data_IF_200235957976
#
_entry.id   IF_200235957976
#
_cell.length_a   1.000
_cell.length_b   1.000
_cell.length_c   1.000
_cell.angle_alpha   90.00
_cell.angle_beta   90.00
_cell.angle_gamma   90.00
#
_symmetry.space_group_name_H-M   'P 1'
#
loop_
_entity.id
_entity.type
_entity.pdbx_description
1 polymer ?
#
# COMPACT_ATOMS: atom_id res chain seq x y z
N UNK A 1 -20.20 42.42 33.63
CA UNK A 1 -20.51 43.66 32.91
C UNK A 1 -20.13 42.71 31.39
N UNK A 2 -20.75 42.36 30.67
CA UNK A 2 -22.10 42.18 29.69
C UNK A 2 -22.29 40.54 30.31
N UNK A 3 -23.94 40.38 29.74
CA UNK A 3 -23.81 38.88 29.76
C UNK A 3 -24.79 39.12 28.41
N UNK A 4 -24.45 38.19 27.62
CA UNK A 4 -26.04 37.21 26.90
C UNK A 4 -25.76 35.99 26.21
N UNK A 5 -25.64 34.80 26.36
CA UNK A 5 -26.84 33.99 26.05
C UNK A 5 -27.67 34.00 24.94
N UNK A 6 -27.60 33.08 23.86
CA UNK A 6 -28.79 31.61 23.83
C UNK A 6 -28.47 31.10 23.14
N UNK A 7 -29.30 29.68 23.10
CA UNK A 7 -28.93 28.49 22.15
C UNK A 7 -29.65 28.11 21.65
N UNK A 8 -29.92 27.26 20.40
CA UNK A 8 -30.82 26.18 20.18
C UNK A 8 -30.12 25.36 18.91
N UNK A 9 -30.87 24.23 19.02
CA UNK A 9 -31.29 23.29 17.85
C UNK A 9 -30.46 22.25 17.60
N UNK A 10 -31.42 21.03 18.68
CA UNK A 10 -30.81 19.97 18.73
C UNK A 10 -31.87 19.03 19.22
N UNK A 11 -32.97 18.66 18.03
CA UNK A 11 -34.02 17.88 17.62
C UNK A 11 -34.05 17.62 16.52
N UNK A 12 -34.69 15.91 16.51
CA UNK A 12 -35.23 15.30 15.14
C UNK A 12 -34.75 14.78 14.18
N UNK A 13 -34.18 13.78 14.34
CA UNK A 13 -34.86 13.14 13.03
C UNK A 13 -34.21 11.66 13.57
N UNK A 14 -34.91 11.10 14.76
CA UNK A 14 -34.75 9.38 15.00
C UNK A 14 -36.46 9.04 14.43
N UNK A 15 -36.29 7.93 13.70
CA UNK A 15 -37.61 7.26 13.15
C UNK A 15 -37.81 6.94 11.60
N UNK A 16 -38.43 5.63 11.25
CA UNK A 16 -38.82 4.43 10.40
C UNK A 16 -37.64 4.53 8.96
N UNK A 17 -37.32 3.81 8.41
CA UNK A 17 -38.70 2.78 8.35
C UNK A 17 -37.89 1.54 8.30
N UNK A 18 -38.70 0.35 9.23
CA UNK A 18 -39.09 -0.71 9.22
C UNK A 18 -40.27 -1.44 8.26
N UNK A 19 -39.64 -2.24 7.21
CA UNK A 19 -41.34 -2.34 6.96
C UNK A 19 -40.14 -4.46 6.06
N UNK A 20 -40.64 -5.73 6.51
CA UNK A 20 -41.56 -6.28 6.43
C UNK A 20 -41.53 -6.32 4.66
N UNK A 21 -41.06 -7.10 3.77
CA UNK A 21 -41.86 -8.30 3.77
C UNK A 21 -41.18 -9.85 3.09
N UNK A 22 -42.05 -10.72 3.10
CA UNK A 22 -41.72 -12.45 2.94
C UNK A 22 -41.68 -12.37 0.98
N UNK A 23 -41.02 -13.34 0.63
CA UNK A 23 -41.55 -13.74 -0.59
C UNK A 23 -40.50 -14.73 -1.05
N UNK A 24 -41.10 -15.86 -0.10
CA UNK A 24 -40.53 -17.29 -0.96
C UNK A 24 -41.60 -17.29 -2.21
N UNK A 25 -41.35 -17.62 -3.39
CA UNK A 25 -42.07 -18.42 -4.42
C UNK A 25 -41.13 -18.97 -5.71
N UNK A 26 -40.95 -20.13 -5.78
CA UNK A 26 -41.19 -21.29 -7.33
C UNK A 26 -40.56 -20.88 -7.84
N UNK A 27 -39.45 -21.54 -8.61
CA UNK A 27 -39.13 -21.41 -9.65
C UNK A 27 -40.33 -22.40 -10.27
N UNK A 28 -40.73 -21.99 -12.09
CA UNK A 28 -40.74 -22.86 -12.99
C UNK A 28 -39.78 -23.36 -13.94
N UNK A 29 -40.86 -24.35 -15.07
CA UNK A 29 -39.59 -25.93 -15.09
C UNK A 29 -39.13 -25.48 -15.96
N UNK A 30 -37.82 -26.52 -15.72
CA UNK A 30 -36.81 -26.60 -17.17
C UNK A 30 -37.74 -27.17 -18.14
N UNK A 31 -37.28 -26.27 -19.21
CA UNK A 31 -37.42 -26.38 -20.88
C UNK A 31 -36.52 -27.23 -21.37
N UNK A 32 -36.31 -28.22 -21.87
CA UNK A 32 -34.56 -28.47 -22.35
C UNK A 32 -35.07 -28.77 -23.83
N UNK A 33 -34.04 -27.84 -24.54
CA UNK A 33 -33.84 -27.76 -26.22
C UNK A 33 -32.78 -29.33 -26.10
N UNK A 34 -32.56 -29.70 -27.73
CA UNK A 34 -32.04 -30.74 -27.83
C UNK A 34 -30.59 -30.03 -28.20
N UNK A 35 -29.48 -31.13 -27.79
CA UNK A 35 -28.04 -30.82 -27.42
C UNK A 35 -27.76 -29.98 -29.00
N UNK A 36 -26.65 -29.23 -29.04
CA UNK A 36 -26.21 -28.58 -29.89
C UNK A 36 -24.39 -29.19 -30.13
N UNK A 37 -24.29 -29.84 -30.97
CA UNK A 37 -23.61 -30.94 -31.79
C UNK A 37 -21.95 -30.16 -31.44
N UNK A 38 -20.93 -30.93 -30.48
CA UNK A 38 -19.81 -31.00 -29.81
C UNK A 38 -19.05 -30.31 -31.47
N UNK A 39 -17.89 -29.51 -31.30
CA UNK A 39 -16.74 -29.30 -32.61
C UNK A 39 -15.30 -29.33 -31.56
N UNK A 40 -14.55 -30.21 -32.09
CA UNK A 40 -13.46 -30.47 -31.79
C UNK A 40 -12.37 -29.95 -30.50
N UNK A 41 -12.16 -30.63 -29.20
CA UNK A 41 -11.24 -30.07 -28.69
C UNK A 41 -9.94 -29.84 -29.19
N UNK A 42 -9.46 -28.79 -28.60
CA UNK A 42 -8.17 -28.33 -28.67
C UNK A 42 -7.21 -28.75 -27.79
N UNK A 43 -6.16 -28.92 -27.87
CA UNK A 43 -5.12 -29.60 -26.72
C UNK A 43 -5.40 -28.07 -25.87
N UNK A 44 -5.87 -28.34 -24.69
CA UNK A 44 -5.14 -27.42 -23.39
C UNK A 44 -3.84 -27.99 -22.84
N UNK A 45 -3.32 -26.07 -23.25
CA UNK A 45 -1.63 -26.08 -22.79
C UNK A 45 -1.88 -26.54 -21.00
N UNK A 46 -0.76 -27.01 -20.09
CA UNK A 46 -0.82 -27.25 -19.29
C UNK A 46 -0.92 -26.21 -18.38
N UNK A 47 -1.52 -25.71 -17.39
CA UNK A 47 -1.04 -24.51 -16.51
C UNK A 47 -0.40 -24.29 -16.10
N UNK A 48 0.54 -23.08 -16.42
CA UNK A 48 1.34 -22.29 -16.17
C UNK A 48 1.63 -22.71 -14.57
N UNK A 49 2.58 -23.17 -13.94
CA UNK A 49 2.68 -23.35 -12.23
C UNK A 49 3.21 -21.95 -11.52
N UNK A 50 1.55 -21.47 -11.00
CA UNK A 50 2.42 -20.03 -10.02
C UNK A 50 3.12 -20.94 -9.20
N UNK A 51 4.03 -19.73 -9.26
CA UNK A 51 5.23 -19.65 -8.46
C UNK A 51 4.88 -20.33 -7.04
N UNK A 52 5.13 -21.33 -6.40
CA UNK A 52 4.98 -21.70 -4.78
C UNK A 52 4.91 -20.49 -4.10
N UNK A 53 4.32 -20.01 -3.00
CA UNK A 53 4.36 -18.90 -2.20
C UNK A 53 5.28 -19.79 -1.27
N UNK A 54 6.81 -19.54 -1.09
CA UNK A 54 7.51 -19.44 -0.16
C UNK A 54 6.84 -19.28 1.22
N UNK A 55 6.23 -20.24 2.22
CA UNK A 55 5.56 -19.96 2.98
C UNK A 55 5.92 -18.81 3.86
N UNK A 56 5.19 -17.50 4.14
CA UNK A 56 5.62 -16.44 4.84
C UNK A 56 6.09 -16.98 6.22
N UNK A 57 7.25 -16.55 6.81
CA UNK A 57 7.61 -16.93 7.92
C UNK A 57 7.41 -16.09 8.71
N UNK A 58 6.12 -16.32 9.82
CA UNK A 58 5.77 -15.10 10.70
C UNK A 58 6.64 -14.09 11.54
N UNK A 59 7.61 -15.33 11.95
CA UNK A 59 8.53 -15.04 13.01
C UNK A 59 10.09 -14.38 12.32
N UNK A 60 9.95 -13.81 11.10
CA UNK A 60 10.92 -13.83 10.48
C UNK A 60 11.03 -11.93 11.14
N UNK A 61 12.53 -11.67 11.07
CA UNK A 61 13.00 -10.31 11.24
C UNK A 61 14.38 -10.00 9.86
N UNK A 62 13.40 -8.86 8.91
CA UNK A 62 14.81 -8.33 8.00
C UNK A 62 15.26 -7.26 8.51
N UNK A 63 16.19 -7.12 8.32
CA UNK A 63 16.65 -5.66 8.97
C UNK A 63 16.49 -5.20 8.00
N UNK A 64 16.84 -3.20 8.13
CA UNK A 64 16.88 -2.32 6.93
C UNK A 64 18.43 -2.78 5.83
N UNK A 65 19.35 -3.22 6.41
CA UNK A 65 20.63 -3.45 5.99
C UNK A 65 19.99 -4.60 4.87
N UNK A 66 18.99 -5.72 5.15
CA UNK A 66 18.86 -6.41 4.38
C UNK A 66 17.53 -6.02 3.05
N UNK A 67 17.16 -4.89 3.50
CA UNK A 67 16.14 -4.66 2.28
C UNK A 67 16.23 -3.22 1.51
N UNK A 68 17.19 -2.71 1.86
CA UNK A 68 18.37 -1.52 0.99
C UNK A 68 19.84 -2.07 1.30
N UNK A 69 20.44 -2.34 1.08
CA UNK A 69 21.64 -2.87 1.37
C UNK A 69 22.41 -1.38 1.43
N UNK A 70 23.60 -0.89 2.33
CA UNK A 70 24.34 0.29 2.39
C UNK A 70 25.28 0.79 1.15
N UNK A 71 25.46 0.07 -0.07
CA UNK A 71 25.73 0.39 -0.88
C UNK A 71 25.07 0.69 -1.90
N UNK A 72 23.45 0.63 -1.80
CA UNK A 72 22.44 0.38 -2.64
C UNK A 72 22.10 2.29 -1.98
N UNK A 73 22.03 2.22 -0.98
CA UNK A 73 21.64 3.18 0.11
C UNK A 73 22.86 4.54 -0.51
N UNK A 74 23.80 4.51 -0.24
CA UNK A 74 25.20 5.32 -0.70
C UNK A 74 24.33 5.78 -2.36
N UNK A 75 24.34 5.06 -3.28
CA UNK A 75 23.87 5.16 -4.26
C UNK A 75 22.26 5.87 -4.72
N UNK A 76 21.64 5.73 -3.29
CA UNK A 76 20.26 6.43 -3.84
C UNK A 76 20.35 8.22 -3.61
N UNK A 77 21.37 8.46 -2.53
CA UNK A 77 20.77 9.82 -1.44
C UNK A 77 22.22 10.63 -2.16
N UNK A 78 22.89 10.37 -3.04
CA UNK A 78 24.22 11.13 -3.52
C UNK A 78 24.90 11.82 -2.43
N UNK A 79 24.56 11.50 -1.19
CA UNK A 79 25.02 12.34 0.10
C UNK A 79 26.55 11.95 0.78
N UNK A 80 26.62 12.81 1.41
CA UNK A 80 28.17 12.95 2.13
C UNK A 80 27.47 11.98 3.75
N UNK A 81 26.71 12.04 4.44
CA UNK A 81 26.00 11.98 5.62
C UNK A 81 24.71 11.07 5.95
N UNK A 82 24.72 10.35 6.53
CA UNK A 82 23.18 9.35 6.27
C UNK A 82 23.10 8.77 8.37
N UNK A 83 22.41 8.58 8.54
CA UNK A 83 21.76 8.01 9.85
C UNK A 83 20.83 6.95 9.64
N UNK A 84 20.71 5.58 10.08
CA UNK A 84 19.61 4.89 10.05
C UNK A 84 19.16 4.48 11.57
N UNK A 85 17.54 5.05 11.74
CA UNK A 85 17.13 4.26 12.71
C UNK A 85 15.88 3.48 11.94
N UNK A 86 16.01 2.27 13.28
CA UNK A 86 15.45 0.88 12.75
C UNK A 86 14.52 0.23 13.55
N UNK A 87 13.56 0.06 13.09
CA UNK A 87 12.38 -0.83 14.09
C UNK A 87 12.30 -2.37 13.46
N UNK A 88 12.81 -3.35 13.80
CA UNK A 88 12.70 -4.76 12.91
C UNK A 88 11.83 -5.11 14.14
N UNK A 89 10.70 -5.91 14.27
CA UNK A 89 9.95 -6.55 14.94
C UNK A 89 9.63 -8.22 13.82
N UNK A 90 9.14 -9.33 14.64
CA UNK A 90 8.61 -10.23 13.51
C UNK A 90 7.55 -9.75 12.82
N UNK A 91 7.76 -9.85 11.40
CA UNK A 91 6.88 -9.59 9.98
C UNK A 91 6.69 -8.16 9.92
N UNK A 92 7.57 -7.14 10.34
CA UNK A 92 7.36 -5.97 10.17
C UNK A 92 8.79 -5.22 10.35
N UNK A 93 9.58 -4.27 9.40
CA UNK A 93 10.74 -3.73 9.51
C UNK A 93 10.58 -2.23 9.23
N UNK A 94 10.47 -1.22 10.30
CA UNK A 94 10.54 0.09 9.51
C UNK A 94 11.63 1.10 10.07
N UNK A 95 12.68 1.54 8.76
CA UNK A 95 13.45 1.82 8.58
C UNK A 95 12.89 3.71 8.44
N UNK A 96 14.44 4.37 8.80
CA UNK A 96 14.16 6.31 8.75
C UNK A 96 15.90 6.31 8.49
N UNK A 97 15.98 6.87 7.40
CA UNK A 97 17.00 7.13 7.14
C UNK A 97 17.03 9.10 7.05
N UNK A 98 18.06 9.20 7.83
CA UNK A 98 18.35 11.32 7.76
C UNK A 98 19.34 10.89 7.10
N UNK A 99 19.16 11.66 6.16
CA UNK A 99 20.72 12.57 5.18
C UNK A 99 20.63 13.49 5.00
N UNK A 100 21.34 14.72 4.68
CA UNK A 100 21.57 15.38 3.69
C UNK A 100 21.90 15.42 2.76
N UNK A 101 20.29 15.84 1.55
CA UNK A 101 21.20 15.52 -0.11
C UNK A 101 21.90 16.25 -0.26
N UNK A 102 22.62 16.11 -1.47
CA UNK A 102 24.16 16.79 -2.34
C UNK A 102 23.72 18.14 -2.57
N UNK A 103 24.29 19.02 -2.19
CA UNK A 103 24.31 20.51 -2.44
C UNK A 103 23.80 21.07 -1.20
N UNK A 104 22.27 20.48 -0.40
CA UNK A 104 21.58 20.85 0.32
C UNK A 104 22.74 21.12 1.42
N UNK A 105 21.53 21.86 2.39
CA UNK A 105 21.81 22.31 4.13
C UNK A 105 21.19 21.73 4.81
N UNK A 106 19.81 20.89 4.35
CA UNK A 106 19.10 20.70 5.46
C UNK A 106 18.92 19.20 5.14
N UNK A 107 18.64 18.67 6.62
CA UNK A 107 18.18 17.13 6.65
C UNK A 107 17.46 16.57 6.07
N UNK A 108 17.26 15.61 5.31
CA UNK A 108 15.86 14.93 4.81
C UNK A 108 15.83 14.03 5.33
N UNK A 109 14.65 13.31 5.25
CA UNK A 109 14.21 12.11 5.57
C UNK A 109 13.35 11.30 4.44
N UNK A 110 14.34 9.74 4.57
CA UNK A 110 13.06 8.80 3.89
C UNK A 110 13.17 7.65 4.98
N UNK A 111 11.88 7.46 4.15
CA UNK A 111 11.29 6.15 5.39
C UNK A 111 11.02 5.00 4.12
N UNK A 112 10.94 3.57 4.87
CA UNK A 112 10.27 2.36 4.45
C UNK A 112 9.85 1.61 5.62
N UNK A 113 8.62 1.52 5.55
CA UNK A 113 8.22 0.62 6.26
C UNK A 113 8.05 -0.87 5.19
N UNK A 114 8.29 -2.29 5.96
CA UNK A 114 8.22 -3.30 5.23
C UNK A 114 7.53 -4.59 5.98
N UNK A 115 6.22 -4.90 5.92
CA UNK A 115 5.45 -5.65 6.06
C UNK A 115 5.32 -7.05 5.39
N UNK A 116 5.94 -7.97 6.28
CA UNK A 116 6.08 -9.51 5.40
C UNK A 116 5.38 -10.72 6.31
N UNK A 117 4.61 -10.28 7.40
CA UNK A 117 4.18 -11.38 8.28
C UNK A 117 2.77 -12.12 7.68
N UNK A 118 2.73 -11.70 7.09
CA UNK A 118 1.05 -12.19 6.04
C UNK A 118 0.17 -11.56 6.37
N UNK A 119 0.00 -10.57 7.93
CA UNK A 119 -1.18 -9.98 8.48
C UNK A 119 -1.19 -8.62 7.57
N UNK A 120 -2.22 -7.80 6.49
CA UNK A 120 -2.12 -6.75 6.16
C UNK A 120 -2.93 -5.59 6.95
N UNK A 121 -3.51 -6.47 8.31
CA UNK A 121 -4.68 -5.41 8.35
C UNK A 121 -4.01 -4.05 9.12
N UNK A 122 -2.55 -4.07 9.49
CA UNK A 122 -1.92 -3.00 9.91
C UNK A 122 -1.62 -1.81 8.85
N UNK A 123 -1.42 -2.62 7.47
CA UNK A 123 -0.82 -1.42 6.18
C UNK A 123 -2.27 -1.24 5.67
N UNK A 124 -3.64 -1.48 5.57
CA UNK A 124 -4.60 -1.33 5.52
C UNK A 124 -5.26 0.06 6.49
N UNK A 125 -5.06 -0.28 7.78
CA UNK A 125 -5.27 1.01 8.90
C UNK A 125 -4.51 1.68 8.65
N UNK A 126 -2.94 1.84 8.68
CA UNK A 126 -2.38 3.02 8.08
C UNK A 126 -2.59 3.79 7.15
N UNK A 127 -2.90 2.99 6.04
CA UNK A 127 -3.69 4.02 4.53
C UNK A 127 -4.42 4.22 4.66
N UNK A 128 -5.47 3.66 5.29
CA UNK A 128 -6.76 4.50 6.01
C UNK A 128 -6.78 5.79 6.81
N UNK A 129 -5.82 5.79 7.68
CA UNK A 129 -5.40 6.72 8.28
C UNK A 129 -4.99 7.72 7.75
N UNK A 130 -3.82 7.83 7.41
CA UNK A 130 -2.72 8.57 6.23
C UNK A 130 -3.88 9.36 4.93
N UNK A 131 -4.83 8.87 4.39
CA UNK A 131 -5.25 8.66 3.51
C UNK A 131 -6.50 10.02 4.14
N UNK A 132 -6.96 9.46 5.43
CA UNK A 132 -8.06 10.02 6.17
C UNK A 132 -7.21 12.29 6.36
N UNK A 133 -5.77 11.84 6.53
CA UNK A 133 -5.45 13.10 7.17
C UNK A 133 -4.69 13.81 6.28
N UNK A 134 -4.88 13.57 5.19
CA UNK A 134 -4.75 14.54 3.89
C UNK A 134 -5.77 15.30 3.41
N UNK A 135 -5.79 16.47 3.11
CA UNK A 135 -6.91 17.44 2.13
C UNK A 135 -7.42 16.40 1.55
N UNK A 136 -8.95 16.70 1.27
CA UNK A 136 -9.69 16.33 0.35
C UNK A 136 -9.57 16.63 -1.21
N UNK A 137 -8.51 17.45 -1.81
CA UNK A 137 -8.05 17.76 -3.10
C UNK A 137 -6.94 17.05 -3.25
N UNK A 138 -6.49 16.24 -2.52
CA UNK A 138 -5.29 15.39 -3.07
C UNK A 138 -5.53 14.61 -4.50
N UNK A 139 -4.64 14.21 -5.08
CA UNK A 139 -4.77 13.25 -6.06
C UNK A 139 -3.85 12.12 -5.63
N UNK A 140 -4.78 10.65 -5.64
CA UNK A 140 -4.00 9.84 -5.66
C UNK A 140 -3.67 8.97 -7.06
N UNK A 141 -2.93 8.42 -7.16
CA UNK A 141 -2.58 7.90 -8.53
C UNK A 141 -2.18 6.13 -8.58
N UNK A 142 -2.43 5.36 -9.28
CA UNK A 142 -2.19 4.22 -9.62
C UNK A 142 -0.64 3.70 -10.34
N UNK A 143 0.18 2.86 -10.17
CA UNK A 143 1.11 3.22 -10.89
C UNK A 143 1.18 1.21 -11.49
N UNK A 144 0.90 1.44 -13.24
CA UNK A 144 1.23 -0.04 -13.56
C UNK A 144 2.09 -1.02 -13.21
N UNK A 145 2.05 -1.93 -13.46
CA UNK A 145 3.05 -2.82 -12.88
C UNK A 145 4.11 -2.94 -11.52
N UNK A 146 3.10 -1.91 -10.58
CA UNK A 146 3.96 -1.52 -9.30
C UNK A 146 3.74 -3.06 -8.11
N UNK A 147 2.49 -3.23 -8.18
CA UNK A 147 2.14 -4.45 -7.70
C UNK A 147 0.78 -4.59 -7.70
N UNK A 148 -0.01 -5.88 -7.01
CA UNK A 148 -1.07 -6.35 -7.05
C UNK A 148 -2.33 -5.17 -6.73
N UNK A 149 -1.82 -4.08 -5.71
CA UNK A 149 -2.71 -3.00 -5.12
C UNK A 149 -2.01 -1.71 -4.78
N UNK A 150 -1.45 -1.11 -5.14
CA UNK A 150 -1.14 0.56 -5.03
C UNK A 150 -1.70 1.56 -5.02
N UNK A 151 -1.17 2.53 -4.48
CA UNK A 151 -1.67 3.99 -4.21
C UNK A 151 -0.22 4.85 -4.00
N UNK A 152 0.06 6.01 -4.75
CA UNK A 152 0.86 7.41 -4.58
C UNK A 152 0.14 8.19 -4.61
N UNK A 153 0.93 9.01 -3.65
CA UNK A 153 0.79 10.64 -4.05
C UNK A 153 1.72 11.55 -3.23
N UNK A 154 1.54 12.96 -3.55
CA UNK A 154 2.13 14.07 -2.69
C UNK A 154 1.82 14.14 -1.40
N UNK A 155 1.90 14.44 -0.22
CA UNK A 155 1.50 14.37 1.32
C UNK A 155 1.14 16.38 0.89
N UNK A 156 0.33 16.98 1.30
CA UNK A 156 0.00 18.56 1.23
C UNK A 156 0.49 18.44 2.69
N UNK A 157 0.68 17.23 4.16
CA UNK A 157 0.78 17.64 5.00
C UNK A 157 2.54 17.89 5.28
N UNK A 158 3.40 16.76 4.50
CA UNK A 158 4.81 16.71 5.10
C UNK A 158 5.40 16.95 3.81
N UNK A 159 4.78 17.04 2.35
CA UNK A 159 4.96 17.30 1.21
C UNK A 159 6.55 16.27 0.42
N UNK A 160 6.26 15.18 1.28
CA UNK A 160 7.05 13.84 0.68
C UNK A 160 5.88 13.19 -0.53
N UNK A 161 6.57 12.23 -0.97
CA UNK A 161 6.08 11.77 -1.96
C UNK A 161 6.27 10.37 -1.32
N UNK A 162 4.88 9.70 -1.18
CA UNK A 162 4.18 8.51 -0.33
C UNK A 162 4.41 7.36 -1.26
N UNK A 163 4.19 6.76 -1.47
CA UNK A 163 3.50 5.27 -2.39
C UNK A 163 3.53 3.56 -1.42
N UNK A 164 2.31 3.50 -1.36
CA UNK A 164 2.11 2.14 -0.99
C UNK A 164 1.79 1.18 -1.72
N UNK A 165 2.10 0.03 -1.54
CA UNK A 165 2.48 -1.06 -2.47
C UNK A 165 2.44 -2.59 -1.58
N UNK A 166 1.12 -3.35 -2.43
CA UNK A 166 0.82 -4.24 -1.65
C UNK A 166 0.93 -5.36 -3.12
N UNK A 167 1.92 -6.68 -2.58
CA UNK A 167 2.19 -7.89 -3.36
C UNK A 167 2.34 -9.01 -2.80
N UNK A 168 1.04 -9.91 -3.07
CA UNK A 168 0.37 -10.80 -2.44
C UNK A 168 0.04 -10.37 -0.78
N UNK A 169 1.01 -10.96 0.16
CA UNK A 169 0.97 -10.92 1.54
C UNK A 169 1.90 -9.88 2.54
N UNK A 170 3.01 -9.25 0.79
CA UNK A 170 4.23 -8.29 1.98
C UNK A 170 3.68 -7.11 1.05
N UNK A 171 4.24 -6.17 2.23
CA UNK A 171 3.77 -4.56 2.00
C UNK A 171 4.81 -3.99 1.90
N UNK A 172 4.75 -2.63 1.37
CA UNK A 172 5.70 -1.71 1.48
C UNK A 172 4.96 -0.28 1.52
N UNK A 173 5.61 0.33 2.43
CA UNK A 173 5.42 2.08 2.44
C UNK A 173 6.64 3.09 2.67
N UNK A 174 6.81 3.56 1.11
CA UNK A 174 7.53 4.67 1.09
C UNK A 174 7.37 5.83 1.50
N UNK A 175 8.15 6.84 1.59
CA UNK A 175 8.08 8.13 2.36
C UNK A 175 8.94 8.97 1.98
N UNK A 176 9.32 9.96 0.81
CA UNK A 176 10.57 10.08 0.21
C UNK A 176 10.40 11.87 -0.40
N UNK A 177 11.65 12.33 -0.76
CA UNK A 177 11.27 14.13 -1.79
C UNK A 177 11.60 13.12 -3.08
N UNK A 178 11.15 13.05 -4.11
CA UNK A 178 10.96 12.39 -5.53
C UNK A 178 12.71 13.60 -5.69
N UNK A 179 12.72 14.70 -5.62
CA UNK A 179 13.76 15.62 -5.75
C UNK A 179 15.11 15.64 -5.58
N UNK A 180 15.44 14.11 -4.33
CA UNK A 180 16.29 14.10 -3.94
C UNK A 180 16.71 12.83 -4.22
N UNK A 181 15.78 11.91 -4.00
CA UNK A 181 16.33 10.63 -4.53
C UNK A 181 15.92 10.26 -6.23
N UNK A 182 16.55 10.86 -7.11
CA UNK A 182 16.09 10.97 -7.98
C UNK A 182 15.92 9.69 -9.35
N UNK A 183 16.46 8.55 -8.48
CA UNK A 183 16.31 7.49 -9.01
C UNK A 183 14.74 6.38 -8.49
N UNK A 184 14.37 7.30 -8.08
CA UNK A 184 13.19 6.59 -7.71
C UNK A 184 11.75 8.07 -7.89
N UNK A 185 12.25 9.06 -8.81
CA UNK A 185 11.68 10.22 -9.24
C UNK A 185 11.08 9.81 -10.31
N UNK A 186 10.94 8.70 -11.10
CA UNK A 186 9.92 7.86 -12.04
C UNK A 186 9.44 6.85 -11.50
N UNK A 187 8.19 6.62 -11.95
CA UNK A 187 7.22 5.41 -12.00
C UNK A 187 8.40 3.78 -12.11
N UNK A 188 9.03 4.17 -12.72
CA UNK A 188 10.32 2.60 -13.37
C UNK A 188 11.25 2.76 -12.22
N UNK A 189 11.61 3.79 -11.48
CA UNK A 189 12.37 3.90 -11.01
C UNK A 189 11.96 3.15 -9.17
N UNK A 190 10.65 3.83 -9.10
CA UNK A 190 9.74 3.11 -7.75
C UNK A 190 9.49 1.60 -8.02
N UNK A 191 9.01 1.23 -9.16
CA UNK A 191 8.91 -0.37 -9.74
C UNK A 191 9.95 -0.87 -8.92
N UNK A 192 11.16 -1.12 -9.91
CA UNK A 192 12.40 -1.43 -9.44
C UNK A 192 12.77 -1.79 -8.04
N UNK A 193 12.92 -0.55 -7.23
CA UNK A 193 13.19 -0.08 -6.11
C UNK A 193 11.83 -1.27 -5.12
N UNK A 194 10.91 -1.37 -5.63
CA UNK A 194 9.79 -1.89 -4.89
C UNK A 194 10.02 -3.82 -5.13
N UNK A 195 10.42 -3.89 -5.97
CA UNK A 195 10.02 -5.79 -6.78
C UNK A 195 11.60 -6.31 -6.05
N UNK A 196 12.71 -5.24 -6.31
CA UNK A 196 14.29 -5.49 -5.47
C UNK A 196 13.76 -5.96 -4.22
N UNK A 197 12.70 -4.84 -3.34
CA UNK A 197 12.77 -5.42 -1.63
C UNK A 197 11.46 -6.39 -1.47
N UNK A 198 10.70 -6.22 -2.66
CA UNK A 198 9.66 -7.33 -2.38
C UNK A 198 10.64 -9.21 -2.64
N UNK A 199 11.57 -9.26 -3.45
CA UNK A 199 12.43 -10.04 -3.33
C UNK A 199 13.11 -10.63 -2.32
N UNK A 200 14.06 -9.55 -1.70
CA UNK A 200 14.59 -9.64 -0.40
C UNK A 200 13.86 -9.66 0.96
N UNK A 201 12.04 -9.90 1.04
CA UNK A 201 11.71 -10.43 1.72
C UNK A 201 11.24 -11.75 1.83
N UNK A 202 11.70 -12.87 0.94
CA UNK A 202 10.78 -14.09 0.86
C UNK A 202 11.60 -15.10 1.62
#
# INVERSE_FOLDING_TARGET
MSQLRLPLLLVALALMLSSLACGLFSAPPVNEPPAPSVPSVAPTEPPVSAPAESGVNPNAVIPCATLIPPDEWNNLIFGVDSTLSEDAVPGMTSCLWKYVPKGGTQESLFSLQAGFSGDTSIWEATRKSELSNEPSDIVVISIDGLGDENYTWRSKVTNQYVVYVRQGSQTLIFRYNPQEILFMGTESGIIDMAQRIFERMK
#
